data_IF_898522562429
#
_entry.id   IF_898522562429
#
_cell.length_a   1.000
_cell.length_b   1.000
_cell.length_c   1.000
_cell.angle_alpha   90.00
_cell.angle_beta   90.00
_cell.angle_gamma   90.00
#
_symmetry.space_group_name_H-M   'P 1'
#
loop_
_entity.id
_entity.type
_entity.pdbx_description
1 polymer ?
#
# COMPACT_ATOMS: atom_id res chain seq x y z
N UNK A 1 -15.43 24.53 36.61
CA UNK A 1 -15.89 24.87 35.08
C UNK A 1 -14.24 25.26 34.26
N UNK A 2 -13.28 24.75 33.89
CA UNK A 2 -11.74 24.80 33.18
C UNK A 2 -11.56 23.75 32.99
N UNK A 3 -11.84 22.73 33.36
CA UNK A 3 -11.27 20.96 33.41
C UNK A 3 -12.18 20.54 31.89
N UNK A 4 -13.10 20.73 31.76
CA UNK A 4 -13.86 19.71 31.12
C UNK A 4 -13.76 21.07 29.11
N UNK A 5 -13.14 21.89 29.45
CA UNK A 5 -12.97 22.70 28.15
C UNK A 5 -11.67 22.47 27.53
N UNK A 6 -10.66 21.80 28.50
CA UNK A 6 -9.62 21.36 28.23
C UNK A 6 -9.76 20.07 27.65
N UNK A 7 -10.55 19.23 27.92
CA UNK A 7 -11.30 17.94 27.22
C UNK A 7 -11.48 17.95 25.98
N UNK A 8 -12.31 19.11 25.70
CA UNK A 8 -13.23 19.24 24.43
C UNK A 8 -11.81 19.93 23.27
N UNK A 9 -11.27 20.08 23.85
CA UNK A 9 -10.09 20.81 22.99
C UNK A 9 -9.14 19.88 23.11
N UNK A 10 -8.45 19.18 23.48
CA UNK A 10 -7.66 18.24 23.06
C UNK A 10 -8.31 16.36 22.78
N UNK A 11 -9.45 16.33 22.60
CA UNK A 11 -10.32 15.49 22.46
C UNK A 11 -11.06 15.71 20.83
N UNK A 12 -11.36 17.21 20.30
CA UNK A 12 -11.29 17.52 19.14
C UNK A 12 -10.22 18.13 18.37
N UNK A 13 -9.00 18.34 18.64
CA UNK A 13 -7.77 18.30 17.39
C UNK A 13 -8.01 16.80 16.33
N UNK A 14 -8.44 16.66 15.90
CA UNK A 14 -9.09 15.17 15.17
C UNK A 14 -7.57 14.86 14.76
N UNK A 15 -7.80 13.68 14.34
CA UNK A 15 -6.16 13.27 13.88
C UNK A 15 -6.23 13.70 12.59
N UNK A 16 -5.53 14.36 11.84
CA UNK A 16 -4.71 14.90 10.60
C UNK A 16 -3.20 14.33 10.39
N UNK A 17 -3.54 14.17 9.25
CA UNK A 17 -2.09 13.58 7.83
C UNK A 17 -1.46 15.28 7.94
N UNK A 18 -1.43 16.41 7.90
CA UNK A 18 -1.41 18.05 7.42
C UNK A 18 -0.28 17.51 8.80
N UNK A 19 1.21 18.11 8.38
CA UNK A 19 2.50 17.95 9.12
C UNK A 19 2.99 17.06 9.57
N UNK A 20 2.93 15.30 8.88
CA UNK A 20 3.03 14.51 8.96
C UNK A 20 4.49 14.29 7.96
N UNK A 21 5.34 13.72 8.89
CA UNK A 21 6.73 13.11 8.10
C UNK A 21 6.26 12.15 7.14
N UNK A 22 5.58 10.94 7.47
CA UNK A 22 4.79 9.67 7.08
C UNK A 22 3.15 10.22 6.82
N UNK A 23 3.00 9.90 5.13
CA UNK A 23 1.76 10.56 4.83
C UNK A 23 1.36 8.87 4.29
N UNK A 24 0.22 8.25 4.10
CA UNK A 24 -0.15 6.99 3.49
C UNK A 24 -1.92 7.70 2.98
N UNK A 25 -2.21 7.14 1.97
CA UNK A 25 -3.17 7.17 0.92
C UNK A 25 -4.19 5.88 0.44
N UNK A 26 -4.78 5.50 1.12
CA UNK A 26 -5.34 4.37 0.60
C UNK A 26 -6.97 4.40 0.41
N UNK A 27 -7.58 3.32 -0.25
CA UNK A 27 -9.14 3.39 -0.65
C UNK A 27 -9.95 3.76 0.52
N UNK A 28 -10.05 3.44 1.65
CA UNK A 28 -10.76 4.01 2.21
C UNK A 28 -11.00 5.06 2.97
N UNK A 29 -9.80 6.29 2.42
CA UNK A 29 -10.04 7.59 2.29
C UNK A 29 -8.64 8.11 3.34
N UNK A 30 -8.51 9.72 3.01
CA UNK A 30 -7.43 10.37 3.36
C UNK A 30 -7.92 10.77 4.81
N UNK A 31 -6.88 10.59 5.51
CA UNK A 31 -7.08 10.81 7.29
C UNK A 31 -7.83 9.50 7.94
N UNK A 32 -8.32 8.49 7.32
CA UNK A 32 -8.54 7.02 7.74
C UNK A 32 -7.38 6.40 8.62
N UNK A 33 -6.31 6.34 7.96
CA UNK A 33 -4.90 5.40 8.93
C UNK A 33 -4.15 6.30 8.38
N UNK A 34 -3.47 6.69 10.02
CA UNK A 34 -2.45 7.73 9.94
C UNK A 34 -0.82 6.47 10.45
N UNK A 35 0.05 6.68 9.42
CA UNK A 35 0.99 5.93 9.57
C UNK A 35 2.12 6.63 10.79
N UNK A 36 2.52 5.39 11.46
CA UNK A 36 3.54 5.97 12.79
C UNK A 36 4.99 4.88 12.56
N UNK A 37 5.08 4.30 11.76
CA UNK A 37 6.54 3.45 11.08
C UNK A 37 6.23 3.04 9.83
N UNK A 38 7.49 3.17 8.88
CA UNK A 38 8.05 2.79 7.66
C UNK A 38 8.89 1.99 8.06
N UNK A 39 9.15 0.55 7.50
CA UNK A 39 10.24 -0.12 6.76
C UNK A 39 10.05 -0.21 5.71
N UNK A 40 11.59 0.21 5.36
CA UNK A 40 11.49 0.14 3.77
C UNK A 40 12.86 -1.18 3.40
N UNK A 41 12.51 -2.02 2.23
CA UNK A 41 13.32 -3.22 1.77
C UNK A 41 13.32 -2.89 0.33
N UNK A 42 14.75 -2.59 -0.14
CA UNK A 42 14.99 -2.57 -1.34
C UNK A 42 16.39 -3.25 -2.13
N UNK A 43 16.54 -3.73 -2.90
CA UNK A 43 17.83 -4.84 -3.57
C UNK A 43 18.15 -4.15 -5.02
N UNK A 44 19.36 -4.32 -5.28
CA UNK A 44 19.28 -4.08 -7.07
C UNK A 44 18.70 -5.71 -7.42
N UNK A 45 17.94 -5.30 -8.43
CA UNK A 45 16.71 -6.39 -9.21
C UNK A 45 16.25 -7.52 -8.09
N UNK A 46 15.82 -6.85 -6.66
CA UNK A 46 14.68 -7.55 -6.05
C UNK A 46 13.57 -6.26 -5.85
N UNK A 47 12.73 -7.48 -5.73
CA UNK A 47 11.45 -6.65 -5.09
C UNK A 47 11.18 -6.10 -3.99
N UNK A 48 10.78 -4.75 -4.37
CA UNK A 48 10.62 -3.88 -2.91
C UNK A 48 9.39 -3.79 -2.26
N UNK A 49 9.84 -4.25 -0.77
CA UNK A 49 8.81 -4.36 -0.06
C UNK A 49 9.08 -3.16 1.35
N UNK A 50 7.44 -2.70 1.63
CA UNK A 50 7.31 -1.27 2.53
C UNK A 50 6.46 -2.11 3.21
N UNK A 51 7.06 -1.98 5.05
CA UNK A 51 6.70 -2.64 5.74
C UNK A 51 5.76 -1.02 6.71
N UNK A 52 4.13 -0.71 6.94
CA UNK A 52 3.88 0.25 7.27
C UNK A 52 3.11 -0.26 8.90
N UNK A 53 3.42 0.23 10.09
CA UNK A 53 2.81 -0.12 10.55
C UNK A 53 1.68 1.59 10.67
N UNK A 54 0.41 1.28 11.14
CA UNK A 54 -0.42 2.19 11.14
C UNK A 54 -1.64 2.14 12.50
N UNK A 55 -1.93 3.27 12.53
CA UNK A 55 -2.96 3.68 13.54
C UNK A 55 -4.32 4.32 12.57
N UNK A 56 -5.77 3.20 12.90
CA UNK A 56 -6.83 3.42 12.22
C UNK A 56 -7.81 4.58 13.20
N UNK A 57 -7.68 5.83 12.75
CA UNK A 57 -8.49 7.00 13.17
C UNK A 57 -10.27 6.75 14.61
N UNK A 58 -10.71 5.88 13.83
CA UNK A 58 -12.02 5.46 14.90
C UNK A 58 -12.19 3.68 14.15
N UNK A 59 -12.35 3.39 15.58
CA UNK A 59 -12.51 1.67 15.99
C UNK A 59 -11.44 0.75 14.57
N UNK A 60 -12.65 -0.61 14.44
CA UNK A 60 -11.79 -1.81 13.75
C UNK A 60 -12.04 -1.15 12.59
N UNK A 61 -11.23 -1.10 11.52
CA UNK A 61 -11.36 -1.34 9.81
C UNK A 61 -11.48 -2.63 9.42
N UNK A 62 -12.05 -2.60 8.09
CA UNK A 62 -12.34 -4.07 7.60
C UNK A 62 -10.89 -4.18 6.93
N UNK A 63 -10.06 -5.08 6.90
CA UNK A 63 -8.78 -5.66 6.15
C UNK A 63 -9.36 -5.81 4.53
N UNK A 64 -10.52 -6.31 4.20
CA UNK A 64 -10.37 -6.90 3.05
C UNK A 64 -10.97 -6.00 2.16
N UNK A 65 -11.38 -5.03 2.76
CA UNK A 65 -11.34 -3.85 1.87
C UNK A 65 -9.99 -3.24 1.25
N UNK A 66 -8.78 -3.12 2.16
CA UNK A 66 -7.36 -3.10 2.11
C UNK A 66 -6.57 -3.55 0.84
N UNK A 67 -7.04 -5.42 1.07
CA UNK A 67 -5.66 -6.23 0.67
C UNK A 67 -6.50 -5.87 -1.26
N UNK A 68 -5.11 -6.41 -1.59
CA UNK A 68 -5.37 -5.61 -3.30
C UNK A 68 -5.39 -4.68 -3.94
N UNK A 69 -5.56 -3.62 -3.18
CA UNK A 69 -5.74 -2.01 -3.54
C UNK A 69 -4.47 -1.83 -3.39
N UNK A 70 -4.96 -0.80 -4.65
CA UNK A 70 -3.63 0.06 -4.43
C UNK A 70 -2.93 1.51 -3.62
N UNK A 71 -2.18 1.37 -2.97
CA UNK A 71 -1.21 2.83 -1.98
C UNK A 71 -0.44 3.51 -1.80
N UNK A 72 -0.69 4.38 -1.64
CA UNK A 72 0.55 5.82 -1.95
C UNK A 72 0.99 5.98 -0.48
N UNK A 73 2.20 5.42 -0.01
CA UNK A 73 3.20 5.81 1.22
C UNK A 73 4.00 6.63 0.63
N UNK A 74 3.94 8.33 0.99
CA UNK A 74 4.77 9.30 0.98
C UNK A 74 5.74 9.55 2.35
N UNK A 75 6.79 9.82 2.11
CA UNK A 75 7.88 10.28 2.96
C UNK A 75 8.56 11.46 2.95
N UNK A 76 8.29 12.74 3.84
CA UNK A 76 9.23 13.85 3.57
C UNK A 76 10.20 14.31 4.29
N UNK A 77 11.50 14.82 3.43
CA UNK A 77 12.69 14.43 4.47
C UNK A 77 12.69 16.15 4.10
N UNK A 78 13.29 16.86 4.61
CA UNK A 78 12.86 18.41 5.26
C UNK A 78 13.61 19.11 3.74
N UNK A 79 13.15 19.94 3.76
CA UNK A 79 13.61 21.08 2.23
C UNK A 79 12.97 20.58 1.49
N UNK A 80 11.99 20.41 1.35
CA UNK A 80 10.94 19.88 -0.14
C UNK A 80 12.16 18.43 -0.64
N UNK A 81 12.29 17.23 0.21
CA UNK A 81 12.83 16.48 -0.44
C UNK A 81 11.55 15.35 -0.13
N UNK A 82 11.95 14.44 -0.63
CA UNK A 82 10.93 13.11 -0.09
C UNK A 82 10.76 12.38 -1.32
N UNK A 83 10.16 11.24 -0.54
CA UNK A 83 10.17 9.91 -1.82
C UNK A 83 8.45 9.43 -1.59
N UNK A 84 8.27 8.78 -2.45
CA UNK A 84 6.84 8.48 -3.01
C UNK A 84 7.31 6.98 -3.01
N UNK A 85 6.17 5.98 -2.89
CA UNK A 85 5.88 4.94 -3.17
C UNK A 85 4.30 4.01 -3.73
N UNK A 86 4.31 3.57 -4.92
CA UNK A 86 2.54 3.31 -4.86
C UNK A 86 3.40 1.98 -4.78
N UNK A 87 2.37 1.33 -3.94
CA UNK A 87 2.31 -0.18 -3.74
C UNK A 87 0.80 -0.55 -4.08
N UNK A 88 0.85 -2.17 -4.05
CA UNK A 88 -0.06 -3.11 -3.54
C UNK A 88 -0.09 -3.49 -2.13
N UNK A 89 -1.11 -3.35 -1.62
CA UNK A 89 -1.09 -4.16 -0.17
C UNK A 89 -1.62 -5.60 -0.66
N UNK A 90 -0.61 -6.28 0.05
CA UNK A 90 -0.62 -8.11 -0.40
C UNK A 90 -0.93 -7.85 1.48
N UNK A 91 -1.15 -7.71 2.57
CA UNK A 91 -0.91 -8.02 4.07
C UNK A 91 -1.35 -7.05 4.47
N UNK A 92 -2.66 -7.45 5.69
CA UNK A 92 -2.89 -6.55 6.82
C UNK A 92 -2.96 -7.30 8.17
N UNK A 93 -2.08 -6.95 9.04
CA UNK A 93 -1.80 -7.77 10.34
C UNK A 93 -2.55 -6.64 11.35
N UNK A 94 -3.85 -7.42 11.88
CA UNK A 94 -4.37 -6.72 13.24
C UNK A 94 -3.44 -6.33 14.37
N UNK A 95 -3.09 -5.32 14.88
CA UNK A 95 -2.43 -5.11 16.02
C UNK A 95 -3.18 -5.24 17.45
N UNK A 96 -3.00 -4.97 18.74
CA UNK A 96 -3.39 -4.38 19.58
C UNK A 96 -4.38 -3.33 19.42
N UNK A 97 -5.42 -3.47 20.41
CA UNK A 97 -6.09 -2.65 20.63
C UNK A 97 -5.28 -0.91 20.89
N UNK A 98 -5.59 0.31 20.56
CA UNK A 98 -5.14 1.65 21.44
C UNK A 98 -6.01 2.17 22.32
N UNK A 99 -5.18 3.33 22.80
CA UNK A 99 -5.96 4.11 23.90
C UNK A 99 -7.22 5.37 22.83
N UNK A 100 -8.37 5.43 23.27
CA UNK A 100 -9.39 6.58 22.86
C UNK A 100 -9.87 5.53 21.25
N UNK A 101 -9.94 4.11 21.52
CA UNK A 101 -11.40 3.60 20.58
C UNK A 101 -10.09 3.40 19.28
N UNK A 102 -9.10 3.79 19.24
CA UNK A 102 -8.61 3.28 17.81
C UNK A 102 -7.49 1.63 17.74
N UNK A 103 -7.72 1.51 16.67
CA UNK A 103 -6.77 0.14 16.94
C UNK A 103 -5.37 0.13 15.87
N UNK A 104 -4.68 -0.58 16.23
CA UNK A 104 -2.84 -0.85 15.30
C UNK A 104 -3.20 -1.83 14.36
N UNK A 105 -3.22 -1.55 13.18
CA UNK A 105 -2.21 -2.23 12.10
C UNK A 105 -0.95 -2.44 11.85
N UNK A 106 -0.51 -3.61 10.88
CA UNK A 106 0.38 -3.41 10.35
C UNK A 106 -0.28 -3.85 8.41
N UNK A 107 0.93 -3.02 7.66
CA UNK A 107 0.37 -3.52 6.26
C UNK A 107 1.50 -3.05 5.69
N UNK A 108 1.73 -4.85 4.79
CA UNK A 108 2.67 -5.01 3.85
C UNK A 108 2.14 -4.40 2.65
N UNK A 109 3.11 -3.84 1.96
CA UNK A 109 3.04 -3.28 0.69
C UNK A 109 3.85 -3.51 -0.12
N UNK A 110 3.77 -4.34 -1.32
CA UNK A 110 4.63 -4.76 -2.38
C UNK A 110 4.33 -3.30 -3.77
N UNK A 111 5.60 -3.74 -4.15
CA UNK A 111 5.26 -3.32 -5.77
C UNK A 111 4.43 -3.76 -6.61
N UNK A 112 4.11 -3.58 -7.74
CA UNK A 112 2.83 -4.21 -8.27
C UNK A 112 3.50 -5.34 -9.55
N UNK A 113 4.89 -5.42 -9.92
CA UNK A 113 5.72 -5.86 -10.40
C UNK A 113 5.45 -7.65 -9.60
N UNK A 114 5.25 -7.44 -8.79
CA UNK A 114 5.02 -8.81 -7.41
C UNK A 114 4.05 -9.49 -7.85
N UNK A 115 3.17 -9.09 -8.48
CA UNK A 115 1.91 -10.01 -9.15
C UNK A 115 2.44 -10.95 -10.26
N UNK A 116 3.04 -10.19 -10.96
CA UNK A 116 4.11 -11.32 -11.78
C UNK A 116 4.48 -12.80 -11.25
N UNK A 117 5.43 -12.41 -10.40
CA UNK A 117 6.03 -13.49 -9.23
C UNK A 117 4.99 -14.99 -8.52
N UNK A 118 3.53 -14.60 -8.76
CA UNK A 118 2.69 -15.18 -8.31
C UNK A 118 1.99 -16.23 -9.13
N UNK A 119 1.91 -15.76 -10.50
CA UNK A 119 1.66 -16.19 -11.62
C UNK A 119 2.51 -16.70 -12.11
N UNK A 120 2.95 -18.43 -12.42
CA UNK A 120 3.32 -18.66 -13.52
C UNK A 120 2.67 -19.18 -14.52
N UNK A 121 3.09 -18.61 -15.95
CA UNK A 121 2.45 -18.58 -17.00
C UNK A 121 4.09 -19.42 -18.47
N UNK A 122 3.98 -20.87 -18.70
CA UNK A 122 4.58 -20.77 -19.82
C UNK A 122 4.15 -20.47 -21.32
N UNK A 123 5.32 -20.05 -22.04
CA UNK A 123 5.21 -19.63 -22.98
C UNK A 123 5.96 -19.92 -24.10
N UNK A 124 5.51 -20.77 -25.40
CA UNK A 124 6.47 -20.51 -26.28
C UNK A 124 6.70 -19.41 -27.22
N UNK A 125 7.66 -18.61 -26.85
CA UNK A 125 8.28 -17.79 -27.42
C UNK A 125 9.25 -18.08 -29.15
N UNK A 126 8.68 -16.67 -29.77
CA UNK A 126 9.01 -16.88 -30.75
C UNK A 126 10.56 -15.98 -30.98
N UNK A 127 11.89 -16.25 -31.32
CA UNK A 127 12.95 -15.37 -31.05
C UNK A 127 12.91 -13.95 -31.23
N UNK A 128 12.82 -13.58 -30.38
CA UNK A 128 13.07 -11.63 -29.64
C UNK A 128 13.65 -11.21 -28.70
N UNK A 129 14.50 -10.26 -28.75
CA UNK A 129 15.51 -9.58 -27.82
C UNK A 129 14.55 -9.60 -26.05
N UNK A 130 15.88 -9.79 -25.44
CA UNK A 130 15.01 -9.90 -23.96
C UNK A 130 13.98 -8.89 -22.93
N UNK A 131 14.58 -7.45 -23.65
CA UNK A 131 14.12 -6.27 -23.31
C UNK A 131 12.54 -6.21 -24.28
N UNK A 132 12.40 -6.89 -24.85
CA UNK A 132 10.91 -6.99 -25.61
C UNK A 132 9.97 -7.62 -24.68
N UNK A 133 10.37 -9.07 -24.63
CA UNK A 133 10.05 -9.79 -23.99
C UNK A 133 9.20 -9.30 -22.50
N UNK A 134 9.97 -8.87 -21.80
CA UNK A 134 9.90 -8.53 -20.30
C UNK A 134 8.34 -7.35 -20.57
N UNK A 135 8.27 -6.50 -21.95
CA UNK A 135 7.42 -5.63 -21.95
C UNK A 135 6.01 -6.44 -22.24
N UNK A 136 6.19 -7.18 -23.07
CA UNK A 136 4.87 -7.91 -23.48
C UNK A 136 4.11 -8.66 -22.26
N UNK A 137 4.97 -9.08 -21.42
CA UNK A 137 4.66 -9.79 -20.37
C UNK A 137 3.32 -9.12 -19.14
N UNK A 138 4.22 -7.57 -19.71
CA UNK A 138 3.40 -6.68 -18.29
C UNK A 138 2.17 -5.85 -18.69
N UNK A 139 2.23 -6.32 -20.60
CA UNK A 139 0.71 -5.80 -20.95
C UNK A 139 -0.19 -6.34 -21.12
N UNK A 140 -0.55 -7.62 -21.19
CA UNK A 140 -1.24 -8.67 -21.18
C UNK A 140 -2.13 -9.22 -19.87
N UNK A 141 -1.65 -8.30 -18.32
CA UNK A 141 -2.71 -8.54 -17.54
C UNK A 141 -3.34 -7.11 -17.49
N UNK A 142 -3.56 -5.97 -18.02
CA UNK A 142 -4.40 -5.00 -18.14
C UNK A 142 -5.57 -5.36 -19.04
N UNK A 143 -6.08 -5.89 -19.68
CA UNK A 143 -6.99 -6.72 -20.75
C UNK A 143 -7.70 -7.78 -21.24
N UNK A 144 -8.56 -8.19 -20.84
CA UNK A 144 -9.37 -9.77 -21.38
C UNK A 144 -10.10 -9.70 -22.21
N UNK A 145 -9.67 -9.03 -23.22
CA UNK A 145 -10.32 -8.76 -24.48
C UNK A 145 -9.53 -8.78 -25.83
N UNK A 146 -9.05 -9.61 -26.09
CA UNK A 146 -8.56 -9.81 -27.60
C UNK A 146 -7.83 -10.92 -28.05
N UNK A 147 -8.30 -12.57 -28.39
CA UNK A 147 -8.13 -13.26 -29.62
C UNK A 147 -6.79 -14.03 -29.34
N UNK A 148 -6.93 -15.32 -29.02
CA UNK A 148 -5.89 -16.29 -29.27
C UNK A 148 -6.16 -17.73 -28.88
N UNK A 149 -6.96 -18.31 -29.72
CA UNK A 149 -7.15 -19.46 -29.72
C UNK A 149 -6.40 -20.48 -28.88
N UNK A 150 -7.30 -21.16 -28.01
CA UNK A 150 -6.96 -22.42 -26.96
C UNK A 150 -6.63 -23.86 -27.79
N UNK A 151 -5.58 -24.57 -27.65
CA UNK A 151 -5.54 -25.40 -28.54
C UNK A 151 -6.12 -26.56 -27.09
N UNK A 152 -7.25 -27.66 -27.48
CA UNK A 152 -7.02 -28.26 -26.95
C UNK A 152 -6.68 -29.97 -27.61
N UNK A 153 -5.66 -30.07 -26.61
CA UNK A 153 -5.53 -31.65 -26.88
C UNK A 153 -5.80 -32.30 -25.30
#
# INVERSE_FOLDING_TARGET
MALDELDDTLTNEGFSQVDRIIRIETVLGTDVLFAERLDYQAGISELCELRVDVRAKDGEIDPRRLIATLTNVSLEIGEGQGMAWNGLVQGVTAGPPLSRGGRAYTLMIRSQLSLLSQKSAWRAGAFQPFHRFARTGAGDTASPAAGGMWFRL
#
